data_IF_223730713131
#
_entry.id   IF_223730713131
#
_cell.length_a   1.000
_cell.length_b   1.000
_cell.length_c   1.000
_cell.angle_alpha   90.00
_cell.angle_beta   90.00
_cell.angle_gamma   90.00
#
_symmetry.space_group_name_H-M   'P 1'
#
loop_
_entity.id
_entity.type
_entity.pdbx_description
1 polymer ?
2 non-polymer ?
3 non-polymer ?
4 water ?
#
# COMPACT_ATOMS: atom_id res chain seq x y z
N UNK A 1 13.06 9.68 -13.13
CA UNK A 1 12.32 9.92 -11.84
C UNK A 1 12.68 11.26 -11.22
N UNK A 2 11.79 11.81 -10.39
CA UNK A 2 12.05 13.10 -9.73
C UNK A 2 13.00 12.89 -8.56
N UNK A 3 13.63 13.96 -8.09
CA UNK A 3 14.55 13.82 -6.96
C UNK A 3 13.77 13.32 -5.75
N UNK A 4 14.44 12.55 -4.90
CA UNK A 4 13.79 11.99 -3.72
C UNK A 4 13.00 10.73 -4.04
N UNK A 5 12.92 10.38 -5.32
CA UNK A 5 12.22 9.17 -5.71
C UNK A 5 13.25 8.12 -6.08
N UNK A 6 12.92 6.86 -5.88
CA UNK A 6 13.82 5.76 -6.18
C UNK A 6 13.31 5.00 -7.41
N UNK A 7 14.15 4.90 -8.44
CA UNK A 7 13.76 4.20 -9.66
C UNK A 7 14.06 2.72 -9.53
N UNK A 8 13.21 1.89 -10.12
CA UNK A 8 13.45 0.46 -10.06
C UNK A 8 12.62 -0.28 -11.07
N UNK A 9 13.31 -0.93 -12.01
CA UNK A 9 12.67 -1.71 -13.06
C UNK A 9 11.56 -0.95 -13.77
N UNK A 10 11.86 0.24 -14.27
CA UNK A 10 10.89 1.08 -15.00
C UNK A 10 9.87 1.85 -14.16
N UNK A 11 10.00 1.79 -12.84
CA UNK A 11 9.07 2.52 -11.97
C UNK A 11 9.76 3.46 -10.97
N UNK A 12 9.06 4.52 -10.59
CA UNK A 12 9.57 5.50 -9.63
C UNK A 12 8.80 5.39 -8.31
N UNK A 13 9.52 5.49 -7.19
CA UNK A 13 8.89 5.36 -5.88
C UNK A 13 9.31 6.43 -4.88
N UNK A 14 8.36 6.85 -4.05
CA UNK A 14 8.61 7.83 -3.01
C UNK A 14 8.15 7.22 -1.69
N UNK A 15 9.02 7.24 -0.68
CA UNK A 15 8.70 6.67 0.63
C UNK A 15 8.52 7.73 1.72
N UNK A 16 7.31 7.82 2.27
CA UNK A 16 7.02 8.82 3.29
C UNK A 16 7.70 8.46 4.60
N UNK A 17 7.87 9.46 5.45
CA UNK A 17 8.49 9.27 6.74
C UNK A 17 7.59 9.85 7.82
N UNK A 18 6.32 10.01 7.47
CA UNK A 18 5.33 10.52 8.40
C UNK A 18 4.06 9.72 8.09
N UNK A 19 3.06 9.81 8.95
CA UNK A 19 1.85 9.05 8.72
C UNK A 19 0.63 9.85 8.34
N UNK A 20 -0.22 9.23 7.53
CA UNK A 20 -1.46 9.84 7.09
C UNK A 20 -2.50 8.71 6.99
N UNK A 21 -3.77 9.10 7.08
CA UNK A 21 -4.82 8.13 6.95
C UNK A 21 -4.71 7.77 5.46
N UNK A 22 -5.12 6.55 5.11
CA UNK A 22 -5.04 6.09 3.73
C UNK A 22 -5.60 7.10 2.74
N UNK A 23 -6.78 7.65 3.02
CA UNK A 23 -7.40 8.61 2.08
C UNK A 23 -6.46 9.78 1.82
N UNK A 24 -5.92 10.35 2.88
CA UNK A 24 -4.99 11.46 2.76
C UNK A 24 -3.73 11.01 2.02
N UNK A 25 -3.28 9.79 2.31
CA UNK A 25 -2.10 9.25 1.66
C UNK A 25 -2.39 9.08 0.17
N UNK A 26 -3.59 8.61 -0.12
CA UNK A 26 -4.01 8.40 -1.50
C UNK A 26 -3.99 9.71 -2.25
N UNK A 27 -4.69 10.70 -1.70
CA UNK A 27 -4.76 12.01 -2.31
C UNK A 27 -3.36 12.58 -2.49
N UNK A 28 -2.49 12.35 -1.51
CA UNK A 28 -1.13 12.87 -1.61
C UNK A 28 -0.45 12.32 -2.86
N UNK A 29 -0.42 11.00 -3.02
CA UNK A 29 0.23 10.44 -4.19
C UNK A 29 -0.36 10.95 -5.50
N UNK A 30 -1.69 11.09 -5.55
CA UNK A 30 -2.34 11.56 -6.76
C UNK A 30 -1.92 12.99 -7.09
N UNK A 31 -1.81 13.84 -6.07
CA UNK A 31 -1.42 15.22 -6.29
C UNK A 31 -0.02 15.30 -6.88
N UNK A 32 0.71 14.19 -6.79
CA UNK A 32 2.06 14.11 -7.33
C UNK A 32 2.04 13.38 -8.67
N UNK A 33 0.85 13.23 -9.24
CA UNK A 33 0.72 12.53 -10.50
C UNK A 33 1.21 11.10 -10.35
N UNK A 34 0.97 10.55 -9.17
CA UNK A 34 1.38 9.19 -8.88
C UNK A 34 0.22 8.49 -8.24
N UNK A 35 0.48 7.29 -7.72
CA UNK A 35 -0.53 6.49 -7.07
C UNK A 35 0.14 5.63 -6.02
N UNK A 36 -0.60 5.25 -4.98
CA UNK A 36 -0.04 4.41 -3.94
C UNK A 36 0.57 3.19 -4.63
N UNK A 37 1.72 2.75 -4.13
CA UNK A 37 2.44 1.64 -4.73
C UNK A 37 1.54 0.46 -5.05
N UNK A 38 1.80 -0.16 -6.19
CA UNK A 38 1.09 -1.34 -6.70
C UNK A 38 2.12 -2.45 -6.91
N UNK A 39 2.08 -3.48 -6.07
CA UNK A 39 3.05 -4.57 -6.15
C UNK A 39 2.59 -5.76 -7.00
N UNK A 40 3.23 -5.96 -8.15
CA UNK A 40 2.86 -7.06 -9.03
C UNK A 40 3.90 -8.16 -9.25
N UNK A 41 4.89 -8.26 -8.37
CA UNK A 41 5.89 -9.31 -8.49
C UNK A 41 6.77 -9.43 -7.25
N UNK A 42 7.30 -10.62 -7.02
CA UNK A 42 8.17 -10.87 -5.87
C UNK A 42 9.32 -9.89 -5.79
N UNK A 43 9.92 -9.56 -6.93
CA UNK A 43 11.04 -8.64 -6.93
C UNK A 43 10.60 -7.24 -6.52
N UNK A 44 9.39 -6.83 -6.92
CA UNK A 44 8.91 -5.50 -6.55
C UNK A 44 8.59 -5.47 -5.05
N UNK A 45 8.06 -6.58 -4.55
CA UNK A 45 7.75 -6.70 -3.14
C UNK A 45 9.07 -6.61 -2.37
N UNK A 46 10.04 -7.45 -2.74
CA UNK A 46 11.32 -7.44 -2.06
C UNK A 46 11.89 -6.02 -2.06
N UNK A 47 11.78 -5.37 -3.20
CA UNK A 47 12.27 -4.02 -3.33
C UNK A 47 11.63 -3.02 -2.34
N UNK A 48 10.35 -3.20 -2.04
CA UNK A 48 9.68 -2.30 -1.12
C UNK A 48 9.96 -2.60 0.35
N UNK A 49 10.03 -3.88 0.71
CA UNK A 49 10.30 -4.22 2.11
C UNK A 49 11.63 -3.63 2.51
N UNK A 50 12.55 -3.62 1.55
CA UNK A 50 13.88 -3.11 1.78
C UNK A 50 13.88 -1.66 2.24
N UNK A 51 13.06 -0.82 1.61
CA UNK A 51 13.03 0.59 1.96
C UNK A 51 12.11 1.03 3.12
N UNK A 52 11.07 0.27 3.43
CA UNK A 52 10.18 0.69 4.51
C UNK A 52 10.63 0.14 5.85
N UNK A 53 11.25 -1.03 5.81
CA UNK A 53 11.72 -1.64 7.03
C UNK A 53 10.55 -2.21 7.79
N UNK A 54 10.71 -2.46 9.09
CA UNK A 54 9.66 -3.03 9.94
C UNK A 54 8.64 -1.97 10.37
N UNK A 55 8.01 -1.30 9.41
CA UNK A 55 7.04 -0.25 9.72
C UNK A 55 5.74 -0.40 8.94
N UNK A 56 4.62 -0.37 9.64
CA UNK A 56 3.33 -0.50 8.98
C UNK A 56 3.24 0.59 7.91
N UNK A 57 3.01 0.18 6.66
CA UNK A 57 2.96 1.12 5.53
C UNK A 57 1.86 0.87 4.49
N UNK A 58 1.03 1.88 4.28
CA UNK A 58 -0.07 1.79 3.31
C UNK A 58 0.37 1.53 1.86
N UNK A 59 -0.39 0.72 1.12
CA UNK A 59 -0.09 0.47 -0.30
C UNK A 59 -1.36 0.78 -1.09
N UNK A 60 -1.29 0.77 -2.42
CA UNK A 60 -2.46 1.12 -3.21
C UNK A 60 -3.50 0.03 -3.38
N UNK A 61 -3.81 -0.65 -2.28
CA UNK A 61 -4.77 -1.75 -2.32
C UNK A 61 -5.84 -1.56 -1.23
N UNK A 62 -7.10 -1.68 -1.62
CA UNK A 62 -8.21 -1.49 -0.69
C UNK A 62 -9.45 -2.20 -1.19
N UNK A 63 -10.41 -2.41 -0.28
CA UNK A 63 -11.67 -3.04 -0.65
C UNK A 63 -12.80 -2.15 -0.16
N UNK A 64 -12.55 -0.85 -0.17
CA UNK A 64 -13.51 0.16 0.25
C UNK A 64 -14.78 0.20 -0.59
N UNK A 65 -14.69 -0.21 -1.84
CA UNK A 65 -15.84 -0.20 -2.73
C UNK A 65 -16.36 -1.59 -2.98
N UNK A 66 -15.81 -2.56 -2.26
CA UNK A 66 -16.25 -3.93 -2.48
C UNK A 66 -15.08 -4.86 -2.70
N UNK A 67 -14.77 -5.21 -3.95
CA UNK A 67 -13.65 -6.12 -4.18
C UNK A 67 -12.28 -5.47 -4.07
N UNK A 68 -11.26 -6.29 -3.86
CA UNK A 68 -9.92 -5.77 -3.79
C UNK A 68 -9.55 -5.17 -5.13
N UNK A 69 -8.99 -3.97 -5.10
CA UNK A 69 -8.57 -3.28 -6.32
C UNK A 69 -7.28 -2.50 -6.08
N UNK A 70 -6.43 -2.45 -7.09
CA UNK A 70 -5.19 -1.72 -7.00
C UNK A 70 -5.60 -0.39 -7.59
N UNK A 71 -5.23 0.70 -6.92
CA UNK A 71 -5.62 2.02 -7.37
C UNK A 71 -5.33 2.38 -8.82
N UNK A 72 -4.50 1.60 -9.50
CA UNK A 72 -4.18 1.92 -10.89
C UNK A 72 -4.96 1.04 -11.86
N UNK A 73 -5.83 0.20 -11.33
CA UNK A 73 -6.61 -0.67 -12.20
C UNK A 73 -6.00 -2.04 -12.46
N UNK A 74 -4.78 -2.28 -11.99
CA UNK A 74 -4.16 -3.58 -12.21
C UNK A 74 -5.08 -4.64 -11.61
N UNK A 75 -5.21 -5.77 -12.30
CA UNK A 75 -6.08 -6.85 -11.87
C UNK A 75 -5.57 -7.53 -10.60
N UNK A 76 -6.44 -7.71 -9.63
CA UNK A 76 -6.02 -8.32 -8.38
C UNK A 76 -5.93 -9.85 -8.34
N UNK A 77 -6.99 -10.54 -8.74
CA UNK A 77 -6.95 -11.99 -8.67
C UNK A 77 -5.86 -12.62 -9.54
N UNK A 78 -5.57 -12.01 -10.67
CA UNK A 78 -4.54 -12.53 -11.56
C UNK A 78 -3.17 -12.08 -11.10
N UNK A 79 -3.14 -11.10 -10.20
CA UNK A 79 -1.86 -10.57 -9.74
C UNK A 79 -1.20 -11.16 -8.51
N UNK A 80 0.00 -10.64 -8.26
CA UNK A 80 0.83 -11.03 -7.12
C UNK A 80 0.11 -10.73 -5.81
N UNK A 81 0.33 -11.58 -4.81
CA UNK A 81 -0.30 -11.40 -3.50
C UNK A 81 0.69 -11.87 -2.47
N UNK A 82 0.77 -11.16 -1.35
CA UNK A 82 1.72 -11.53 -0.29
C UNK A 82 1.09 -11.29 1.08
N UNK A 83 -0.11 -11.83 1.28
CA UNK A 83 -0.81 -11.64 2.54
C UNK A 83 -0.18 -12.40 3.69
N UNK A 84 -0.32 -11.82 4.87
CA UNK A 84 0.14 -12.47 6.06
C UNK A 84 -0.88 -13.57 6.37
N UNK A 85 -0.39 -14.68 6.94
CA UNK A 85 -1.33 -15.76 7.27
C UNK A 85 -2.56 -15.21 8.03
N UNK A 86 -3.73 -15.71 7.66
CA UNK A 86 -4.99 -15.31 8.29
C UNK A 86 -5.44 -13.89 7.94
N UNK A 87 -4.89 -13.33 6.86
CA UNK A 87 -5.29 -12.00 6.42
C UNK A 87 -5.58 -12.09 4.92
N UNK A 88 -6.46 -11.22 4.39
CA UNK A 88 -7.20 -10.15 5.08
C UNK A 88 -8.26 -10.77 5.99
N UNK A 89 -8.57 -10.10 7.10
CA UNK A 89 -9.58 -10.62 8.01
C UNK A 89 -10.71 -9.64 8.34
N UNK A 90 -10.69 -8.46 7.73
CA UNK A 90 -11.73 -7.45 7.93
C UNK A 90 -12.21 -7.31 9.38
N UNK A 91 -11.26 -7.31 10.31
CA UNK A 91 -11.52 -7.19 11.74
C UNK A 91 -12.32 -5.95 12.18
N UNK A 92 -13.24 -6.16 13.11
CA UNK A 92 -14.07 -5.10 13.66
C UNK A 92 -13.71 -4.86 15.14
N UNK A 93 -13.06 -5.83 15.77
CA UNK A 93 -12.70 -5.72 17.19
C UNK A 93 -11.93 -4.50 17.66
N UNK A 94 -11.43 -3.68 16.75
CA UNK A 94 -10.67 -2.49 17.15
C UNK A 94 -11.54 -1.46 17.87
N UNK A 95 -12.84 -1.51 17.60
CA UNK A 95 -13.74 -0.58 18.25
C UNK A 95 -13.83 0.79 17.62
N UNK A 96 -13.17 0.99 16.49
CA UNK A 96 -13.20 2.28 15.83
C UNK A 96 -14.37 2.44 14.87
N UNK A 97 -15.11 1.36 14.63
CA UNK A 97 -16.23 1.42 13.70
C UNK A 97 -15.82 0.89 12.33
N UNK A 98 -16.59 -0.06 11.81
CA UNK A 98 -16.30 -0.63 10.51
C UNK A 98 -15.33 -1.80 10.60
N UNK A 99 -14.98 -2.37 9.45
CA UNK A 99 -14.06 -3.48 9.41
C UNK A 99 -12.67 -2.94 9.13
N UNK A 100 -12.00 -3.46 8.11
CA UNK A 100 -10.65 -3.03 7.69
C UNK A 100 -10.60 -3.08 6.15
N UNK A 101 -10.45 -1.92 5.53
CA UNK A 101 -10.46 -1.83 4.08
C UNK A 101 -9.20 -1.37 3.39
N UNK A 102 -8.13 -1.14 4.12
CA UNK A 102 -6.92 -0.69 3.46
C UNK A 102 -5.77 -1.64 3.76
N UNK A 103 -5.03 -1.98 2.72
CA UNK A 103 -3.89 -2.88 2.83
C UNK A 103 -2.58 -2.15 3.15
N UNK A 104 -1.79 -2.73 4.04
CA UNK A 104 -0.51 -2.15 4.40
C UNK A 104 0.50 -3.26 4.66
N UNK A 105 1.76 -2.98 4.38
CA UNK A 105 2.78 -3.96 4.63
C UNK A 105 2.87 -3.98 6.14
N UNK A 106 3.03 -5.16 6.73
CA UNK A 106 3.16 -5.24 8.18
C UNK A 106 4.64 -5.16 8.40
N UNK A 107 5.06 -5.33 9.65
CA UNK A 107 6.47 -5.24 9.99
C UNK A 107 7.33 -6.28 9.28
N UNK A 108 6.80 -7.46 8.95
CA UNK A 108 7.62 -8.47 8.26
C UNK A 108 7.42 -8.44 6.76
N UNK A 109 6.86 -7.34 6.25
CA UNK A 109 6.65 -7.22 4.82
C UNK A 109 5.35 -7.80 4.29
N UNK A 110 4.80 -8.78 4.97
CA UNK A 110 3.56 -9.34 4.48
C UNK A 110 2.42 -8.38 4.76
N UNK A 111 1.40 -8.45 3.93
CA UNK A 111 0.28 -7.54 4.01
C UNK A 111 -0.78 -7.85 5.06
N UNK A 112 -1.50 -6.82 5.48
CA UNK A 112 -2.58 -6.95 6.45
C UNK A 112 -3.59 -5.84 6.11
N UNK A 113 -4.87 -6.11 6.31
CA UNK A 113 -5.88 -5.09 6.05
C UNK A 113 -6.14 -4.46 7.41
N UNK A 114 -6.27 -3.13 7.45
CA UNK A 114 -6.47 -2.40 8.70
C UNK A 114 -7.39 -1.18 8.46
N UNK A 115 -7.76 -0.51 9.55
CA UNK A 115 -8.65 0.65 9.53
C UNK A 115 -8.04 1.77 8.72
N UNK A 116 -8.69 2.11 7.62
CA UNK A 116 -8.19 3.12 6.70
C UNK A 116 -7.83 4.45 7.35
N UNK A 117 -8.57 4.84 8.39
CA UNK A 117 -8.27 6.12 9.03
C UNK A 117 -7.03 6.12 9.93
N UNK A 118 -6.43 4.96 10.16
CA UNK A 118 -5.23 4.95 10.99
C UNK A 118 -4.13 5.64 10.21
N UNK A 119 -3.28 6.40 10.91
CA UNK A 119 -2.20 7.08 10.20
C UNK A 119 -0.97 6.17 10.11
N UNK A 120 -0.57 5.83 8.89
CA UNK A 120 0.62 5.01 8.69
C UNK A 120 1.45 5.72 7.63
N UNK A 121 2.67 5.25 7.41
CA UNK A 121 3.49 5.83 6.36
C UNK A 121 2.97 5.21 5.07
N UNK A 122 3.32 5.79 3.93
CA UNK A 122 2.86 5.25 2.66
C UNK A 122 3.94 5.32 1.59
N UNK A 123 3.66 4.77 0.41
CA UNK A 123 4.62 4.78 -0.68
C UNK A 123 3.93 5.17 -1.98
N UNK A 124 4.47 6.15 -2.70
CA UNK A 124 3.87 6.51 -3.98
C UNK A 124 4.71 5.88 -5.11
N UNK A 125 4.05 5.59 -6.23
CA UNK A 125 4.70 4.98 -7.38
C UNK A 125 4.19 5.58 -8.69
N UNK A 126 5.07 5.61 -9.69
CA UNK A 126 4.71 6.10 -11.01
C UNK A 126 5.56 5.33 -12.01
N UNK A 127 4.97 4.91 -13.12
CA UNK A 127 5.71 4.15 -14.12
C UNK A 127 6.31 5.00 -15.22
N UNK A 128 7.41 4.51 -15.79
CA UNK A 128 8.07 5.20 -16.89
C UNK A 128 7.41 4.76 -18.20
X LIG B 1 -12.75 -4.80 4.22
X LIG C 1 -6.52 -7.32 9.47
X LIG D 1 4.25 -1.59 -9.37
X LIG E 1 -3.75 4.35 15.10
#
# INVERSE_FOLDING_TARGET
>A
CPVNWVEHERSCYWFSRSGKAWADADNYCRLEDAHLVVVTSWEEQKFVQHHIGPVNTWMGLHDQNGPWKWVDGTDYETGFKNWRPEQPDDWYGHGLGGGEDCAHFTDDGRWNDDVCQRPYRWVCETEL
>B hetero
1 CA CA
>C hetero
1 CA CA
>D hetero
1 CA CA
>E hetero
1 CL CL
#
